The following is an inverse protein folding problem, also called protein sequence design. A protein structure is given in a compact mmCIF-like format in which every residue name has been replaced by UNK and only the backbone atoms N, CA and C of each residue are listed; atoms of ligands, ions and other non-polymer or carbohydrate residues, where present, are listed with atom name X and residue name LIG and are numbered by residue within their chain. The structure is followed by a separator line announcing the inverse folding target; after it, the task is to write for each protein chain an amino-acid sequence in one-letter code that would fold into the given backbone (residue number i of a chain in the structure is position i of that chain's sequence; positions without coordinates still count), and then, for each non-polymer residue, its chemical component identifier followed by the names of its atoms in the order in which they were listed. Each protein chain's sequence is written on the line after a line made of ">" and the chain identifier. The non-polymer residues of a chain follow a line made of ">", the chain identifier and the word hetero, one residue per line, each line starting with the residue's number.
data_IF_074987999718
#
_entry.id   IF_074987999718
#
_cell.length_a   1.000
_cell.length_b   1.000
_cell.length_c   1.000
_cell.angle_alpha   90.00
_cell.angle_beta   90.00
_cell.angle_gamma   90.00
#
_symmetry.space_group_name_H-M   'P 1'
#
loop_
_entity.id
_entity.type
_entity.pdbx_description
1 polymer ?
#
# COMPACT_ATOMS: atom_id res chain seq x y z
N UNK A 1 22.83 37.45 -23.10
CA UNK A 1 24.11 38.67 -23.13
C UNK A 1 24.87 38.64 -24.83
N UNK A 2 24.89 39.59 -24.91
CA UNK A 2 25.24 40.21 -26.70
C UNK A 2 26.75 40.05 -26.09
N UNK A 3 27.78 38.69 -26.57
CA UNK A 3 29.24 39.22 -26.84
C UNK A 3 29.59 40.01 -28.21
N UNK A 4 30.17 40.79 -28.43
CA UNK A 4 30.72 41.50 -29.44
C UNK A 4 31.65 40.76 -30.67
N UNK A 5 32.25 41.16 -31.58
CA UNK A 5 33.16 40.71 -31.98
C UNK A 5 34.69 41.85 -31.63
N UNK A 6 35.50 40.65 -31.34
CA UNK A 6 36.63 41.64 -31.13
C UNK A 6 37.55 41.43 -32.54
N UNK A 7 38.09 42.44 -33.30
CA UNK A 7 38.99 42.78 -34.60
C UNK A 7 40.43 42.63 -34.21
N UNK A 8 40.66 41.47 -34.58
CA UNK A 8 42.58 41.34 -34.83
C UNK A 8 42.85 41.61 -36.14
N UNK A 9 44.01 42.10 -36.98
CA UNK A 9 44.17 42.01 -37.87
C UNK A 9 45.92 41.78 -37.99
N UNK A 10 46.23 41.74 -39.08
CA UNK A 10 47.81 41.33 -39.59
C UNK A 10 48.37 40.15 -38.96
N UNK A 11 48.49 39.34 -40.22
CA UNK A 11 49.88 38.45 -40.67
C UNK A 11 49.96 37.68 -41.64
N UNK A 12 51.18 37.19 -42.41
CA UNK A 12 51.07 36.42 -43.58
C UNK A 12 51.64 34.88 -43.45
N UNK A 13 51.55 34.66 -43.89
CA UNK A 13 52.18 33.54 -44.56
C UNK A 13 52.07 31.73 -44.41
N UNK A 14 52.47 30.58 -44.69
CA UNK A 14 52.42 29.10 -44.37
C UNK A 14 51.07 28.00 -43.97
N UNK A 15 51.13 27.40 -44.44
CA UNK A 15 49.89 25.89 -43.63
C UNK A 15 50.91 24.81 -44.08
N UNK A 16 49.95 23.57 -44.51
CA UNK A 16 48.57 23.33 -44.71
C UNK A 16 48.12 23.07 -43.63
N UNK A 17 47.52 21.77 -42.98
CA UNK A 17 47.12 20.34 -44.22
C UNK A 17 45.62 20.25 -44.70
N UNK A 18 45.00 18.62 -45.16
CA UNK A 18 43.75 18.36 -45.54
C UNK A 18 43.18 18.03 -44.22
N UNK A 19 41.47 17.68 -44.04
CA UNK A 19 40.59 16.97 -43.29
C UNK A 19 40.06 15.86 -44.45
N UNK A 20 39.99 14.64 -44.30
CA UNK A 20 39.56 13.38 -44.60
C UNK A 20 38.03 13.22 -45.09
N UNK A 21 37.55 12.96 -46.42
CA UNK A 21 35.97 13.24 -46.48
C UNK A 21 35.19 11.89 -46.44
N UNK A 22 34.96 11.25 -45.43
CA UNK A 22 34.14 10.29 -44.86
C UNK A 22 32.43 10.97 -44.92
N UNK A 23 31.34 9.86 -45.23
CA UNK A 23 30.01 10.81 -44.97
C UNK A 23 29.67 10.90 -45.94
N UNK A 24 30.13 10.89 -47.48
CA UNK A 24 29.16 11.17 -48.81
C UNK A 24 27.74 10.55 -48.69
N UNK A 25 27.27 10.94 -48.01
CA UNK A 25 25.47 10.52 -48.16
C UNK A 25 25.04 10.41 -49.20
N UNK A 26 24.65 9.31 -50.01
CA UNK A 26 24.35 9.04 -51.37
C UNK A 26 22.64 10.22 -51.78
N UNK A 27 22.88 10.74 -52.85
CA UNK A 27 21.36 11.67 -53.35
C UNK A 27 20.39 11.06 -53.31
N UNK A 28 20.68 9.45 -53.99
CA UNK A 28 19.37 8.58 -53.80
C UNK A 28 18.54 7.96 -52.23
N UNK A 29 19.94 8.00 -51.47
CA UNK A 29 19.13 7.99 -49.91
C UNK A 29 18.46 9.35 -49.56
N UNK A 30 18.93 10.55 -49.99
CA UNK A 30 18.46 11.83 -49.61
C UNK A 30 17.26 11.43 -49.80
N UNK A 31 17.32 11.57 -51.49
CA UNK A 31 15.96 11.72 -52.46
C UNK A 31 14.72 10.47 -51.81
N UNK A 32 15.27 9.54 -51.23
CA UNK A 32 14.23 8.20 -50.33
C UNK A 32 14.01 9.01 -48.90
N UNK A 33 14.80 9.58 -47.96
CA UNK A 33 14.66 10.73 -47.11
C UNK A 33 13.33 11.72 -47.20
N UNK A 34 13.37 12.42 -48.31
CA UNK A 34 12.13 13.68 -48.79
C UNK A 34 11.62 13.04 -49.62
N UNK A 35 11.43 12.17 -49.93
CA UNK A 35 10.21 11.66 -50.81
C UNK A 35 8.76 11.80 -50.33
N UNK A 36 8.40 13.24 -50.75
CA UNK A 36 7.05 13.29 -50.20
C UNK A 36 6.17 12.49 -51.11
N UNK A 37 5.13 12.08 -49.51
CA UNK A 37 3.97 11.02 -50.31
C UNK A 37 2.64 12.01 -50.79
N UNK A 38 3.19 11.92 -52.03
CA UNK A 38 2.23 12.48 -53.12
C UNK A 38 0.52 12.07 -52.60
N UNK A 39 0.12 10.58 -52.57
CA UNK A 39 -0.88 10.24 -51.52
C UNK A 39 -0.68 9.80 -50.53
N UNK A 40 -0.60 10.35 -49.72
CA UNK A 40 -0.80 9.38 -47.69
C UNK A 40 -2.42 8.63 -47.93
N UNK A 41 -2.32 7.87 -46.95
CA UNK A 41 -3.69 7.21 -46.80
C UNK A 41 -4.82 8.28 -46.45
N UNK A 42 -5.07 8.57 -47.10
CA UNK A 42 -6.45 9.28 -47.06
C UNK A 42 -7.93 8.62 -46.31
N UNK A 43 -7.77 8.25 -45.18
CA UNK A 43 -9.17 7.48 -45.07
C UNK A 43 -10.43 8.51 -45.32
N UNK A 44 -11.52 8.03 -46.32
CA UNK A 44 -12.70 8.45 -46.40
C UNK A 44 -13.44 9.29 -45.78
N UNK A 45 -14.24 10.51 -45.82
CA UNK A 45 -14.70 11.36 -45.33
C UNK A 45 -16.12 10.76 -45.16
N UNK A 46 -16.09 9.17 -44.26
CA UNK A 46 -17.54 8.74 -44.27
C UNK A 46 -17.52 7.30 -43.62
N UNK A 47 -17.94 6.56 -43.07
CA UNK A 47 -17.74 5.74 -42.06
C UNK A 47 -17.43 4.21 -42.85
N UNK A 48 -16.70 3.73 -43.23
CA UNK A 48 -15.95 2.92 -43.87
C UNK A 48 -15.66 1.79 -42.68
N UNK A 49 -15.44 1.94 -41.37
CA UNK A 49 -15.17 1.51 -40.27
C UNK A 49 -16.05 0.78 -40.33
N UNK A 50 -16.02 -0.99 -40.34
CA UNK A 50 -16.35 -1.98 -40.44
C UNK A 50 -16.19 -2.41 -38.54
N UNK A 51 -14.89 -1.32 -37.93
CA UNK A 51 -15.06 -1.55 -37.36
C UNK A 51 -15.76 -0.84 -35.85
N UNK A 52 -16.80 -1.23 -34.87
CA UNK A 52 -18.08 -0.51 -34.54
C UNK A 52 -17.41 -0.15 -32.87
N UNK A 53 -17.26 1.20 -32.32
CA UNK A 53 -16.30 1.50 -31.18
C UNK A 53 -17.40 1.42 -30.37
N UNK A 54 -17.24 1.29 -28.61
CA UNK A 54 -18.21 1.39 -28.00
C UNK A 54 -18.05 2.88 -27.08
N UNK A 55 -18.88 3.29 -26.33
CA UNK A 55 -18.84 4.35 -25.17
C UNK A 55 -18.23 3.74 -23.95
N UNK A 56 -16.96 4.26 -23.66
CA UNK A 56 -16.03 4.11 -22.25
C UNK A 56 -16.77 4.21 -21.31
N UNK A 57 -18.11 4.86 -21.33
CA UNK A 57 -18.94 4.75 -19.69
C UNK A 57 -20.22 3.80 -19.80
N UNK A 58 -20.00 3.03 -20.91
CA UNK A 58 -20.92 1.41 -20.91
C UNK A 58 -20.49 0.37 -20.53
N UNK A 59 -21.46 -0.17 -19.47
CA UNK A 59 -20.93 -1.52 -18.64
C UNK A 59 -21.49 -2.91 -18.97
N UNK A 60 -22.62 -3.06 -20.33
CA UNK A 60 -23.10 -3.92 -21.02
C UNK A 60 -22.82 -4.00 -21.87
N UNK A 61 -23.10 -5.07 -22.84
CA UNK A 61 -23.09 -5.46 -24.19
C UNK A 61 -23.63 -6.39 -24.64
N UNK A 62 -24.54 -6.04 -25.74
CA UNK A 62 -25.94 -6.52 -25.99
C UNK A 62 -25.08 -7.76 -27.44
N UNK A 63 -23.87 -7.35 -27.57
CA UNK A 63 -23.61 -8.74 -28.88
C UNK A 63 -22.44 -8.77 -28.36
N UNK A 64 -21.55 -9.96 -28.79
CA UNK A 64 -20.29 -10.36 -29.37
C UNK A 64 -19.41 -9.51 -30.13
N UNK A 65 -18.31 -7.86 -29.43
CA UNK A 65 -17.58 -7.64 -30.26
C UNK A 65 -16.67 -8.30 -30.05
N UNK A 66 -15.79 -7.84 -31.34
CA UNK A 66 -14.34 -8.28 -31.36
C UNK A 66 -13.38 -7.51 -30.29
N UNK A 67 -12.27 -8.39 -30.25
CA UNK A 67 -11.28 -7.70 -29.08
C UNK A 67 -10.77 -6.57 -29.75
N UNK A 68 -10.14 -6.52 -30.80
CA UNK A 68 -9.96 -4.93 -31.38
C UNK A 68 -11.16 -3.85 -31.51
N UNK A 69 -12.12 -4.04 -31.33
CA UNK A 69 -13.71 -3.15 -30.89
C UNK A 69 -13.96 -2.80 -29.90
N UNK A 70 -13.37 -3.82 -28.65
CA UNK A 70 -13.44 -3.45 -27.34
C UNK A 70 -12.31 -2.80 -26.65
N UNK A 71 -10.93 -3.34 -26.90
CA UNK A 71 -9.65 -3.24 -26.25
C UNK A 71 -9.19 -1.95 -26.67
N UNK A 72 -9.54 -0.92 -27.51
CA UNK A 72 -9.08 0.13 -28.02
C UNK A 72 -8.80 0.90 -27.20
N UNK A 73 -7.46 1.63 -26.92
CA UNK A 73 -7.48 2.72 -25.70
C UNK A 73 -8.03 4.15 -26.43
N UNK A 74 -8.35 5.08 -25.08
CA UNK A 74 -9.05 6.07 -25.40
C UNK A 74 -8.19 7.00 -26.16
N UNK A 75 -8.27 7.57 -27.07
CA UNK A 75 -7.86 8.64 -27.62
C UNK A 75 -7.52 10.21 -27.06
N UNK A 76 -6.69 10.60 -26.83
CA UNK A 76 -6.69 11.89 -26.45
C UNK A 76 -5.68 12.31 -25.10
N UNK A 77 -5.26 13.25 -24.69
CA UNK A 77 -4.33 13.60 -23.30
C UNK A 77 -5.15 13.07 -22.18
N UNK A 78 -4.30 12.48 -21.38
CA UNK A 78 -5.18 12.24 -19.94
C UNK A 78 -5.67 13.64 -19.34
N UNK A 79 -6.63 14.12 -18.41
CA UNK A 79 -6.73 15.59 -17.80
C UNK A 79 -5.82 15.41 -16.34
N UNK A 80 -5.65 16.66 -16.32
CA UNK A 80 -4.26 16.31 -15.22
C UNK A 80 -4.85 17.01 -14.21
N UNK A 81 -6.29 17.16 -14.26
CA UNK A 81 -6.68 18.19 -13.25
C UNK A 81 -7.31 16.91 -12.06
N UNK A 82 -7.19 15.41 -12.25
CA UNK A 82 -7.76 15.03 -11.51
C UNK A 82 -6.78 13.88 -10.56
N UNK A 83 -6.90 13.50 -9.39
CA UNK A 83 -6.40 13.25 -8.12
C UNK A 83 -5.73 11.60 -8.70
N UNK A 84 -4.64 10.90 -8.14
CA UNK A 84 -4.83 9.35 -8.13
C UNK A 84 -6.15 8.36 -7.98
N UNK A 85 -7.09 8.84 -6.92
CA UNK A 85 -8.09 8.44 -6.81
C UNK A 85 -9.61 8.70 -7.60
N UNK A 86 -8.96 10.15 -8.25
CA UNK A 86 -10.61 10.16 -9.56
C UNK A 86 -9.77 9.32 -10.41
N UNK A 87 -8.70 9.50 -11.03
CA UNK A 87 -7.97 8.13 -11.99
C UNK A 87 -8.43 6.70 -12.32
N UNK A 88 -8.01 6.25 -10.94
CA UNK A 88 -8.57 5.07 -10.73
C UNK A 88 -9.70 4.75 -11.32
N UNK A 89 -10.68 3.72 -11.62
CA UNK A 89 -11.57 2.96 -11.89
C UNK A 89 -12.16 2.43 -10.76
N UNK A 90 -13.56 2.79 -10.26
CA UNK A 90 -14.33 2.85 -8.95
C UNK A 90 -15.24 2.54 -9.14
N UNK A 91 -16.44 1.48 -7.98
CA UNK A 91 -17.70 1.47 -8.37
C UNK A 91 -18.14 2.00 -6.81
N UNK A 92 -17.51 2.24 -6.16
CA UNK A 92 -17.33 2.63 -4.22
C UNK A 92 -15.97 4.01 -4.37
N UNK A 93 -16.53 4.73 -3.30
CA UNK A 93 -15.55 5.91 -3.06
C UNK A 93 -14.04 5.95 -2.76
N UNK A 94 -14.06 4.51 -2.10
CA UNK A 94 -12.36 3.28 -1.83
C UNK A 94 -11.92 2.99 -3.16
N UNK A 95 -13.01 2.35 -4.30
CA UNK A 95 -12.16 1.73 -5.18
C UNK A 95 -13.39 1.05 -6.01
N UNK A 96 -12.84 -0.20 -6.38
CA UNK A 96 -13.54 -1.05 -7.35
C UNK A 96 -13.81 -2.24 -6.40
N UNK A 97 -15.46 -2.60 -6.61
CA UNK A 97 -15.13 -4.19 -5.95
C UNK A 97 -16.78 -4.99 -6.92
N UNK A 98 -16.29 -6.09 -7.29
CA UNK A 98 -17.18 -7.02 -7.56
C UNK A 98 -17.23 -8.41 -7.20
N UNK A 99 -17.92 -9.29 -7.63
CA UNK A 99 -18.07 -10.33 -7.12
C UNK A 99 -17.38 -11.52 -7.76
N UNK A 100 -15.99 -11.87 -7.02
CA UNK A 100 -15.64 -12.81 -7.35
C UNK A 100 -15.99 -14.45 -6.98
N UNK A 101 -15.58 -15.33 -7.65
CA UNK A 101 -16.25 -16.44 -7.80
C UNK A 101 -15.02 -17.17 -7.33
N UNK A 102 -14.19 -17.66 -6.20
CA UNK A 102 -12.96 -18.47 -6.14
C UNK A 102 -13.33 -19.34 -4.87
N UNK A 103 -12.52 -20.78 -5.47
CA UNK A 103 -12.76 -21.76 -4.36
C UNK A 103 -12.81 -21.45 -3.23
N UNK A 104 -13.35 -21.53 -2.46
CA UNK A 104 -13.33 -22.19 -0.67
C UNK A 104 -12.21 -22.08 -0.13
N UNK A 105 -11.58 -23.53 -0.54
CA UNK A 105 -10.51 -24.17 0.03
C UNK A 105 -8.87 -22.85 -1.05
N UNK A 106 -8.96 -22.98 -2.14
CA UNK A 106 -7.90 -21.95 -2.13
C UNK A 106 -7.89 -20.60 -1.32
N UNK A 107 -8.75 -19.77 -1.41
CA UNK A 107 -8.74 -18.67 -0.50
C UNK A 107 -8.96 -18.97 0.70
N UNK A 108 -9.15 -20.04 1.62
CA UNK A 108 -8.64 -19.99 2.99
C UNK A 108 -7.23 -20.84 3.08
N UNK A 109 -6.54 -21.14 2.26
CA UNK A 109 -5.63 -21.81 2.29
C UNK A 109 -4.19 -20.44 1.76
N UNK A 110 -4.50 -19.59 1.24
CA UNK A 110 -3.47 -18.28 0.55
C UNK A 110 -3.91 -17.65 2.10
N UNK A 111 -4.98 -17.38 2.86
CA UNK A 111 -4.84 -16.43 3.72
C UNK A 111 -4.37 -17.26 4.92
N UNK A 112 -4.54 -18.89 5.46
CA UNK A 112 -3.97 -19.04 6.32
C UNK A 112 -2.15 -19.15 5.94
N UNK A 113 -1.61 -19.09 5.03
CA UNK A 113 -0.74 -19.33 4.39
C UNK A 113 0.01 -18.09 4.65
N UNK A 114 -0.59 -16.56 4.36
CA UNK A 114 -0.43 -15.39 4.82
C UNK A 114 -0.25 -14.98 6.24
N UNK A 115 -1.24 -15.54 7.04
CA UNK A 115 -1.58 -15.43 8.20
C UNK A 115 -0.52 -15.91 9.05
N UNK A 116 0.25 -17.24 8.69
CA UNK A 116 1.30 -18.40 9.24
C UNK A 116 2.20 -17.46 8.71
N UNK A 117 3.04 -17.52 7.70
CA UNK A 117 4.22 -17.39 7.09
C UNK A 117 4.50 -15.89 6.48
N UNK A 118 3.44 -15.19 6.41
CA UNK A 118 3.79 -13.86 5.58
C UNK A 118 4.11 -13.36 4.41
N UNK A 119 3.53 -14.82 3.51
CA UNK A 119 3.01 -14.58 1.96
C UNK A 119 2.14 -15.11 1.56
N UNK A 120 1.82 -14.96 0.63
CA UNK A 120 0.51 -15.65 -0.57
C UNK A 120 0.90 -15.34 -1.82
N UNK A 121 0.20 -15.92 -2.64
CA UNK A 121 -0.35 -15.97 -4.00
C UNK A 121 -1.13 -14.57 -3.80
N UNK A 122 -0.69 -13.43 -5.30
CA UNK A 122 -1.67 -12.57 -5.32
C UNK A 122 -2.84 -13.04 -6.14
N UNK A 123 -4.26 -12.23 -5.53
CA UNK A 123 -5.38 -12.57 -5.98
C UNK A 123 -5.89 -11.80 -6.98
N UNK A 124 -5.28 -10.59 -7.91
CA UNK A 124 -5.79 -10.07 -8.92
C UNK A 124 -5.56 -11.29 -9.92
N UNK A 125 -6.53 -10.50 -11.09
CA UNK A 125 -6.64 -11.48 -12.27
C UNK A 125 -5.72 -11.69 -13.44
N UNK A 126 -4.56 -11.01 -13.98
CA UNK A 126 -3.55 -10.24 -14.24
C UNK A 126 -2.21 -10.54 -13.92
N UNK A 127 -2.22 -10.95 -12.61
CA UNK A 127 -0.56 -11.15 -11.99
C UNK A 127 -0.96 -12.88 -11.34
N UNK A 128 0.54 -13.56 -11.32
CA UNK A 128 1.07 -14.27 -11.10
C UNK A 128 2.09 -14.57 -9.42
N UNK A 129 2.20 -13.13 -9.54
CA UNK A 129 2.98 -12.37 -7.96
C UNK A 129 2.82 -13.33 -6.77
N UNK A 130 3.93 -13.29 -5.91
CA UNK A 130 3.90 -13.52 -4.39
C UNK A 130 3.99 -12.34 -4.14
N UNK A 131 3.09 -12.07 -2.77
CA UNK A 131 2.76 -10.80 -2.58
C UNK A 131 3.35 -11.34 -0.42
N UNK A 132 4.03 -10.30 -0.33
CA UNK A 132 4.09 -9.95 1.33
C UNK A 132 5.85 -10.14 1.56
N UNK A 133 6.06 -10.74 2.36
CA UNK A 133 7.67 -11.45 3.13
C UNK A 133 8.00 -12.76 2.25
N UNK A 134 8.38 -12.55 0.92
CA UNK A 134 9.14 -13.62 0.42
C UNK A 134 9.95 -14.04 1.09
N UNK A 135 10.74 -15.51 1.35
CA UNK A 135 11.39 -16.30 2.16
C UNK A 135 12.31 -16.11 1.20
N UNK A 136 13.35 -15.60 2.13
CA UNK A 136 15.39 -15.79 1.77
C UNK A 136 15.35 -17.00 1.21
N UNK A 137 15.71 -17.95 1.84
CA UNK A 137 16.24 -19.26 1.78
C UNK A 137 15.65 -20.25 0.69
N UNK A 138 14.58 -20.26 0.23
CA UNK A 138 13.49 -21.47 -0.52
C UNK A 138 13.03 -20.77 -1.68
N UNK A 139 13.12 -21.54 -2.87
CA UNK A 139 12.56 -21.97 -4.11
C UNK A 139 10.95 -22.47 -4.03
N UNK A 140 10.91 -23.21 -3.17
CA UNK A 140 9.39 -23.44 -2.96
C UNK A 140 8.68 -22.41 -2.24
N UNK A 141 7.98 -21.83 -2.33
CA UNK A 141 6.68 -21.33 -1.96
C UNK A 141 5.53 -22.68 -1.48
N UNK A 142 5.42 -22.84 0.41
CA UNK A 142 4.61 -23.70 0.22
C UNK A 142 3.49 -23.15 1.24
N UNK A 143 2.16 -24.16 1.03
CA UNK A 143 1.00 -23.78 1.55
C UNK A 143 1.06 -24.37 3.02
N UNK A 144 -0.09 -23.51 3.90
CA UNK A 144 -0.27 -24.48 5.25
C UNK A 144 -0.53 -25.60 5.51
N UNK A 145 -1.44 -26.12 4.37
CA UNK A 145 -2.20 -27.81 4.11
C UNK A 145 -0.54 -28.71 3.72
N UNK A 146 0.66 -27.99 3.40
CA UNK A 146 1.42 -29.01 2.91
C UNK A 146 2.25 -29.45 4.25
N UNK A 147 3.20 -30.57 3.93
CA UNK A 147 3.90 -31.29 4.58
C UNK A 147 5.21 -30.32 5.09
N UNK A 148 4.95 -29.56 5.49
CA UNK A 148 6.77 -28.96 6.02
C UNK A 148 6.91 -29.21 6.88
N UNK A 149 8.57 -29.21 7.16
CA UNK A 149 9.15 -29.42 8.22
C UNK A 149 9.12 -28.77 9.22
N UNK A 150 9.02 -29.32 10.49
CA UNK A 150 8.26 -29.11 11.86
C UNK A 150 9.26 -28.30 12.03
N UNK A 151 8.75 -26.67 12.64
CA UNK A 151 9.95 -25.13 13.11
C UNK A 151 10.12 -25.97 14.65
N UNK A 152 11.28 -25.35 15.09
CA UNK A 152 12.25 -25.36 16.23
C UNK A 152 10.53 -24.97 17.76
N UNK A 153 9.97 -23.60 17.30
CA UNK A 153 8.82 -23.38 18.21
C UNK A 153 7.43 -24.64 18.06
N UNK A 154 7.53 -25.45 16.99
CA UNK A 154 6.36 -26.67 16.77
C UNK A 154 6.77 -27.50 18.07
N UNK A 155 7.99 -27.24 18.51
CA UNK A 155 8.56 -28.42 19.41
C UNK A 155 9.02 -27.74 20.91
N UNK A 156 8.27 -26.64 21.61
CA UNK A 156 8.15 -26.58 22.70
C UNK A 156 7.42 -27.37 23.54
N UNK A 157 7.85 -27.37 24.61
CA UNK A 157 7.70 -28.35 26.00
C UNK A 157 6.36 -28.01 26.51
N UNK A 158 5.54 -29.19 26.34
CA UNK A 158 4.12 -28.75 27.53
C UNK A 158 3.89 -29.99 28.34
N UNK A 159 3.34 -28.97 29.29
CA UNK A 159 3.35 -30.22 30.74
C UNK A 159 1.79 -30.96 30.24
N UNK A 160 1.99 -32.79 30.21
CA UNK A 160 1.44 -33.34 29.76
C UNK A 160 0.49 -34.54 30.70
N UNK A 161 -0.10 -34.80 30.50
CA UNK A 161 -1.02 -35.66 31.55
C UNK A 161 -1.89 -36.48 30.91
N UNK A 162 -2.35 -37.53 30.34
CA UNK A 162 -3.46 -38.08 29.36
C UNK A 162 -4.45 -39.30 30.08
N UNK A 163 -4.11 -39.20 31.77
CA UNK A 163 -4.36 -40.23 32.71
C UNK A 163 -5.93 -39.79 32.73
N UNK A 164 -6.64 -40.54 32.28
CA UNK A 164 -8.03 -39.70 32.84
C UNK A 164 -8.78 -40.18 34.19
N UNK A 165 -8.30 -41.00 35.12
CA UNK A 165 -8.37 -41.61 36.31
C UNK A 165 -7.74 -40.63 37.25
N UNK A 166 -7.05 -39.37 36.99
CA UNK A 166 -6.38 -38.60 37.72
C UNK A 166 -7.05 -37.10 38.03
N UNK A 167 -8.14 -36.79 38.45
CA UNK A 167 -9.08 -36.06 38.80
C UNK A 167 -8.48 -35.07 39.24
N UNK A 168 -7.72 -34.69 39.91
CA UNK A 168 -6.53 -33.46 39.83
C UNK A 168 -5.58 -33.10 39.07
N UNK A 169 -5.24 -34.14 38.09
CA UNK A 169 -3.67 -33.82 37.24
C UNK A 169 -4.18 -34.12 36.31
N UNK A 170 -5.08 -34.19 35.72
CA UNK A 170 -5.26 -34.48 34.20
C UNK A 170 -5.59 -33.32 33.56
N UNK A 171 -4.38 -32.83 32.05
CA UNK A 171 -3.99 -32.12 31.72
C UNK A 171 -4.87 -32.63 30.07
N UNK A 172 -4.66 -33.78 29.43
CA UNK A 172 -4.97 -33.86 27.88
C UNK A 172 -4.61 -32.61 27.07
N UNK A 173 -5.11 -32.38 26.24
CA UNK A 173 -5.02 -31.42 24.89
C UNK A 173 -5.12 -30.01 25.73
N UNK A 174 -5.00 -29.61 27.23
CA UNK A 174 -5.38 -27.90 27.56
C UNK A 174 -4.04 -28.03 28.08
N UNK A 175 -3.01 -28.93 28.58
CA UNK A 175 -1.42 -28.55 29.20
C UNK A 175 -0.68 -27.54 28.80
N UNK A 176 -0.69 -26.72 29.18
CA UNK A 176 0.12 -25.53 29.12
C UNK A 176 1.58 -25.79 28.78
N UNK A 177 2.17 -24.82 27.97
CA UNK A 177 3.44 -24.92 27.94
C UNK A 177 4.44 -24.60 29.21
N UNK A 178 5.81 -25.08 29.10
CA UNK A 178 6.61 -25.02 30.24
C UNK A 178 7.09 -23.93 30.37
N UNK A 179 7.24 -22.74 29.78
CA UNK A 179 7.74 -21.72 29.59
C UNK A 179 7.09 -20.40 29.64
N UNK A 180 5.73 -21.05 29.40
CA UNK A 180 4.78 -20.00 29.62
C UNK A 180 4.21 -19.83 30.66
N UNK A 181 4.52 -18.04 31.10
CA UNK A 181 4.45 -17.58 33.06
C UNK A 181 2.74 -17.23 32.35
N UNK A 182 1.75 -18.03 33.19
CA UNK A 182 0.36 -17.64 33.18
C UNK A 182 -0.21 -16.03 33.60
N UNK A 183 1.16 -15.71 34.39
CA UNK A 183 0.77 -14.47 35.07
C UNK A 183 1.78 -13.13 34.74
N UNK A 184 1.63 -12.61 33.66
CA UNK A 184 2.67 -11.50 33.30
C UNK A 184 1.66 -9.98 33.62
N UNK A 185 2.90 -9.59 35.02
CA UNK A 185 3.01 -8.61 35.61
C UNK A 185 3.87 -7.55 35.29
N UNK A 186 3.72 -5.98 34.78
CA UNK A 186 4.69 -5.46 34.22
C UNK A 186 4.97 -4.84 35.52
N UNK A 187 6.50 -4.56 35.70
CA UNK A 187 7.17 -4.46 36.06
C UNK A 187 8.07 -2.87 36.61
N UNK A 188 8.81 -2.43 37.57
CA UNK A 188 9.57 -1.71 37.73
C UNK A 188 8.84 -0.64 37.30
N UNK A 189 9.29 0.58 36.03
CA UNK A 189 9.23 1.68 35.39
C UNK A 189 7.76 1.91 34.94
N UNK A 190 7.14 0.53 34.04
CA UNK A 190 6.20 -0.05 33.33
C UNK A 190 4.53 0.20 34.33
N UNK A 191 5.04 -1.12 35.50
CA UNK A 191 3.91 -0.35 36.54
C UNK A 191 3.70 1.10 36.92
N UNK A 192 4.82 1.62 37.52
CA UNK A 192 4.66 3.31 38.34
C UNK A 192 3.90 4.50 36.90
N UNK A 193 4.17 4.04 35.51
CA UNK A 193 3.45 4.77 34.97
C UNK A 193 2.25 4.32 34.46
N UNK A 194 1.72 3.02 34.36
CA UNK A 194 0.31 2.91 34.73
C UNK A 194 -0.30 3.61 35.98
N UNK A 195 0.36 3.33 37.02
CA UNK A 195 -0.16 3.90 38.19
C UNK A 195 -0.34 5.67 38.03
N UNK A 196 0.77 6.10 37.58
CA UNK A 196 0.66 7.68 37.18
C UNK A 196 -0.49 8.10 36.41
N UNK A 197 -0.60 7.14 35.23
CA UNK A 197 -1.68 7.97 34.01
C UNK A 197 -3.31 7.22 35.01
N UNK A 198 -3.14 6.18 35.80
CA UNK A 198 -4.42 5.57 36.42
C UNK A 198 -4.98 7.15 37.18
N UNK A 199 -3.85 7.71 38.55
CA UNK A 199 -3.57 8.87 39.13
C UNK A 199 -4.18 10.13 38.77
N UNK A 200 -3.67 10.32 37.04
CA UNK A 200 -4.40 11.48 36.35
C UNK A 200 -5.35 11.03 36.21
N UNK A 201 -6.04 9.75 35.23
CA UNK A 201 -7.28 10.16 34.68
C UNK A 201 -8.19 9.81 36.44
N UNK A 202 -7.96 9.24 37.45
CA UNK A 202 -8.89 9.79 38.52
C UNK A 202 -8.85 11.20 38.82
N UNK A 203 -7.92 11.68 38.88
CA UNK A 203 -7.45 13.30 39.34
C UNK A 203 -8.66 14.18 38.16
N UNK A 204 -8.31 13.94 36.88
CA UNK A 204 -9.04 14.39 35.78
C UNK A 204 -10.38 14.41 35.79
N UNK A 205 -11.69 13.43 36.32
CA UNK A 205 -12.50 12.82 36.47
C UNK A 205 -13.49 13.04 37.79
N UNK A 206 -12.61 13.80 38.59
CA UNK A 206 -13.27 13.84 40.04
C UNK A 206 -13.20 15.77 39.81
N UNK A 207 -14.67 16.14 39.84
CA UNK A 207 -15.28 17.39 39.86
C UNK A 207 -14.88 17.80 40.96
N UNK A 208 -13.77 18.93 41.09
CA UNK A 208 -14.26 19.39 42.59
C UNK A 208 -15.35 20.19 42.71
N UNK A 209 -16.62 19.37 43.58
CA UNK A 209 -17.14 19.93 44.09
C UNK A 209 -16.83 21.34 44.78
N UNK A 210 -16.99 22.34 44.84
CA UNK A 210 -16.55 23.58 45.71
C UNK A 210 -17.14 23.49 46.64
N UNK A 211 -16.02 23.42 47.45
CA UNK A 211 -15.52 23.52 49.17
C UNK A 211 -16.42 24.76 49.50
N UNK A 212 -18.04 24.59 50.38
CA UNK A 212 -18.85 25.66 50.26
C UNK A 212 -17.93 26.41 51.60
N UNK A 213 -17.54 27.55 50.75
CA UNK A 213 -16.53 28.23 51.86
C UNK A 213 -17.46 29.08 52.56
N UNK A 214 -17.25 28.27 53.78
CA UNK A 214 -17.41 28.56 55.08
C UNK A 214 -16.58 30.14 55.83
N UNK A 215 -17.33 31.35 55.06
CA UNK A 215 -16.77 32.93 55.62
C UNK A 215 -16.71 32.24 56.45
N UNK A 216 -15.91 32.88 57.93
CA UNK A 216 -15.77 32.95 59.61
C UNK A 216 -14.87 34.64 59.37
N UNK A 217 -16.18 35.36 59.78
CA UNK A 217 -15.86 36.66 60.58
C UNK A 217 -15.16 36.52 61.68
N UNK A 218 -14.43 36.96 62.33
CA UNK A 218 -13.98 37.67 63.67
C UNK A 218 -14.32 38.63 64.18
N UNK A 219 -15.10 37.83 65.31
CA UNK A 219 -15.97 39.18 66.48
C UNK A 219 -14.20 40.15 66.99
N UNK A 220 -14.70 41.23 66.72
CA UNK A 220 -13.02 41.64 67.89
C UNK A 220 -13.48 43.16 68.99
N UNK A 221 -15.04 42.28 69.51
CA UNK A 221 -15.52 42.80 70.41
C UNK A 221 -15.65 41.42 71.70
N UNK A 222 -15.09 42.21 73.07
CA UNK A 222 -14.67 41.17 74.42
C UNK A 222 -16.51 40.78 74.76
N UNK A 223 -17.47 40.82 74.80
CA UNK A 223 -18.37 40.67 74.73
C UNK A 223 -19.68 40.62 73.57
N UNK A 224 -20.22 39.91 73.12
CA UNK A 224 -20.94 39.52 72.05
C UNK A 224 -22.43 40.47 72.20
N UNK A 225 -22.89 40.76 73.33
CA UNK A 225 -23.69 41.30 73.84
C UNK A 225 -24.26 42.11 74.44
N UNK A 226 -23.43 43.07 74.59
CA UNK A 226 -23.06 44.19 75.72
C UNK A 226 -24.13 45.88 74.72
N UNK A 227 -24.96 45.97 75.16
CA UNK A 227 -25.93 47.12 74.49
C UNK A 227 -26.48 47.51 75.55
N UNK A 228 -25.62 48.60 75.88
CA UNK A 228 -25.73 49.58 76.95
C UNK A 228 -25.26 51.50 76.63
#
# INVERSE_FOLDING_TARGET
>A
MLNLKEYGSSSEEEGPPEPTTENAISVHELSKKFSVNAAPEVLPPGPDTSIQFLDVGTKEITRNMKYEELFTPVAGPENPFLTQQQKAPKNMMTGFVEKAHISDFMFETQRRTFHSFGYALDPTVDSTEIIGRKPDDTNEFKTVFESLPKRLADKRKRHKNDNPEDIEGYLGPWGCYVDEQKIAKPEGEDAAAIEEFLAKKHKRGKKLEDKSFKEKSILHIKDPVDYQ
#
